data_IF_342504738373
#
_entry.id   IF_342504738373
#
_cell.length_a   1.000
_cell.length_b   1.000
_cell.length_c   1.000
_cell.angle_alpha   90.00
_cell.angle_beta   90.00
_cell.angle_gamma   90.00
#
_symmetry.space_group_name_H-M   'P 1'
#
loop_
_entity.id
_entity.type
_entity.pdbx_description
1 polymer ?
#
# COMPACT_ATOMS: atom_id res chain seq x y z
N UNK A 1 4.46 8.82 11.94
CA UNK A 1 2.94 8.95 12.16
C UNK A 1 2.77 9.88 12.43
N UNK A 2 2.38 11.36 12.31
CA UNK A 2 2.25 12.57 12.68
C UNK A 2 1.48 12.65 13.74
N UNK A 3 0.37 11.75 13.32
CA UNK A 3 -0.86 11.60 15.14
C UNK A 3 -0.25 11.50 16.06
N UNK A 4 0.73 10.35 16.52
CA UNK A 4 1.61 9.83 17.28
C UNK A 4 2.50 10.86 18.27
N UNK A 5 2.68 11.30 16.76
CA UNK A 5 3.97 12.56 17.52
C UNK A 5 3.57 13.37 17.93
N UNK A 6 1.98 14.12 17.70
CA UNK A 6 1.24 15.26 18.07
C UNK A 6 0.82 14.78 19.70
N UNK A 7 0.40 13.07 19.72
CA UNK A 7 -0.07 12.44 20.77
C UNK A 7 0.76 12.42 21.72
N UNK A 8 2.01 12.17 21.81
CA UNK A 8 3.31 12.20 22.32
C UNK A 8 4.03 13.76 23.25
N UNK A 9 4.14 14.62 21.89
CA UNK A 9 3.47 16.30 22.45
C UNK A 9 2.74 16.92 23.45
N UNK A 10 2.03 16.69 23.43
CA UNK A 10 0.47 16.76 24.11
C UNK A 10 0.81 16.26 25.52
N UNK A 11 1.28 15.05 25.30
CA UNK A 11 1.55 14.21 26.79
C UNK A 11 2.28 15.01 27.75
N UNK A 12 3.61 15.12 26.74
CA UNK A 12 5.18 15.61 27.34
C UNK A 12 6.02 16.24 26.29
N UNK A 13 6.54 17.41 26.84
CA UNK A 13 7.64 18.48 26.02
C UNK A 13 8.31 18.97 27.03
N UNK A 14 9.12 19.57 26.30
CA UNK A 14 10.52 20.47 26.97
C UNK A 14 9.85 21.68 27.44
N UNK A 15 8.66 21.97 26.84
CA UNK A 15 7.68 23.44 27.25
C UNK A 15 6.95 23.25 28.70
N UNK A 16 6.71 22.22 28.98
CA UNK A 16 5.82 21.67 30.67
C UNK A 16 6.06 22.75 31.07
N UNK A 17 6.67 23.16 31.78
CA UNK A 17 7.08 24.19 32.61
C UNK A 17 6.26 25.33 32.58
N UNK A 18 6.00 25.69 31.06
CA UNK A 18 5.54 26.84 30.68
C UNK A 18 3.88 26.34 29.59
N UNK A 19 3.41 25.37 29.51
CA UNK A 19 2.58 24.22 28.55
C UNK A 19 2.03 23.08 29.64
N UNK A 20 0.52 23.36 29.71
CA UNK A 20 0.05 22.24 30.65
C UNK A 20 0.33 21.33 29.70
N UNK A 21 0.40 19.89 30.42
CA UNK A 21 0.53 18.66 29.80
C UNK A 21 -0.79 17.92 29.55
N UNK A 22 -1.04 16.91 28.74
CA UNK A 22 -2.21 16.49 29.31
C UNK A 22 -2.30 15.19 28.35
N UNK A 23 -2.71 13.84 29.01
CA UNK A 23 -2.95 12.84 28.36
C UNK A 23 -4.18 12.71 27.37
N UNK A 24 -3.99 12.85 26.16
CA UNK A 24 -5.20 12.94 25.05
C UNK A 24 -5.40 11.97 25.17
N UNK A 25 -7.17 11.49 25.21
CA UNK A 25 -7.95 10.50 24.58
C UNK A 25 -7.74 10.24 22.71
N UNK A 26 -7.36 8.74 22.60
CA UNK A 26 -7.65 8.41 21.12
C UNK A 26 -8.04 7.95 20.53
N UNK A 27 -9.04 8.33 19.83
CA UNK A 27 -9.88 7.68 18.57
C UNK A 27 -9.14 6.89 17.67
N UNK A 28 -9.25 5.84 17.66
CA UNK A 28 -8.62 4.73 16.92
C UNK A 28 -8.70 4.63 15.57
N UNK A 29 -10.44 4.82 15.64
CA UNK A 29 -10.98 4.96 14.41
C UNK A 29 -11.40 6.01 13.56
N UNK A 30 -11.10 7.07 14.18
CA UNK A 30 -10.68 8.66 12.83
C UNK A 30 -9.52 8.91 12.67
N UNK A 31 -8.33 7.82 13.45
CA UNK A 31 -7.12 7.87 13.19
C UNK A 31 -7.05 6.76 11.60
N UNK A 32 -7.61 6.02 11.73
CA UNK A 32 -7.95 4.90 10.65
C UNK A 32 -7.98 5.79 9.36
N UNK A 33 -9.37 6.21 9.55
CA UNK A 33 -10.26 6.76 8.41
C UNK A 33 -9.43 7.84 7.83
N UNK A 34 -8.75 8.30 8.63
CA UNK A 34 -7.68 9.91 8.13
C UNK A 34 -6.43 9.09 7.50
N UNK A 35 -6.19 8.23 8.13
CA UNK A 35 -5.03 7.65 7.21
C UNK A 35 -5.27 6.94 6.00
N UNK A 36 -6.29 6.16 6.15
CA UNK A 36 -6.93 5.82 5.04
C UNK A 36 -7.30 6.67 3.65
N UNK A 37 -7.94 7.43 4.04
CA UNK A 37 -8.58 8.44 3.27
C UNK A 37 -7.06 9.42 2.35
N UNK A 38 -5.84 9.43 3.28
CA UNK A 38 -4.55 9.80 2.71
C UNK A 38 -4.02 8.91 1.88
N UNK A 39 -4.13 7.68 1.86
CA UNK A 39 -3.35 6.62 0.81
C UNK A 39 -4.69 6.10 -0.24
N UNK A 40 -5.82 6.58 0.35
CA UNK A 40 -6.34 6.39 -1.21
C UNK A 40 -6.24 7.60 -2.15
N UNK A 41 -6.48 9.11 -1.73
CA UNK A 41 -6.23 9.68 -2.54
C UNK A 41 -4.95 10.20 -2.98
N UNK A 42 -3.59 9.43 -2.25
CA UNK A 42 -2.35 9.86 -2.73
C UNK A 42 -2.19 8.24 -3.93
N UNK A 43 -2.57 7.24 -3.70
CA UNK A 43 -2.89 5.69 -5.02
C UNK A 43 -3.55 6.55 -6.22
N UNK A 44 -4.79 7.09 -5.88
CA UNK A 44 -5.30 7.76 -7.26
C UNK A 44 -4.51 8.68 -7.56
N UNK A 45 -3.69 9.90 -7.23
CA UNK A 45 -3.49 10.95 -7.62
C UNK A 45 -1.74 10.27 -8.64
N UNK A 46 -1.48 9.38 -8.39
CA UNK A 46 -0.06 9.00 -8.31
C UNK A 46 -0.12 7.81 -8.71
N UNK A 47 -0.70 7.39 -9.21
CA UNK A 47 -0.79 6.11 -10.27
C UNK A 47 -2.10 5.64 -10.58
N UNK A 48 -3.03 5.47 -10.43
CA UNK A 48 -4.17 4.91 -10.89
C UNK A 48 -4.78 6.20 -12.57
N UNK A 49 -4.39 7.49 -11.76
CA UNK A 49 -4.68 8.74 -12.74
C UNK A 49 -3.86 8.85 -13.70
N UNK A 50 -2.38 8.41 -13.07
CA UNK A 50 -1.35 8.60 -14.31
C UNK A 50 -1.18 7.39 -15.32
N UNK A 51 -1.62 6.35 -14.80
CA UNK A 51 -1.55 5.18 -15.76
C UNK A 51 -2.79 5.12 -16.57
N UNK A 52 -4.42 5.69 -15.83
CA UNK A 52 -4.94 5.68 -16.91
C UNK A 52 -5.29 7.14 -17.96
N UNK A 53 -4.22 7.98 -17.46
CA UNK A 53 -4.15 8.99 -18.15
C UNK A 53 -3.02 9.13 -19.60
N UNK A 54 -2.52 7.84 -19.60
CA UNK A 54 -1.61 7.58 -20.81
C UNK A 54 -1.99 6.22 -21.79
N UNK A 55 -2.38 7.09 -23.00
CA UNK A 55 -3.20 6.07 -23.79
C UNK A 55 -1.84 4.96 -24.25
N UNK A 56 -0.67 4.79 -23.93
CA UNK A 56 0.42 4.31 -24.25
C UNK A 56 0.61 2.85 -23.50
N UNK A 57 0.15 3.31 -22.36
CA UNK A 57 0.18 2.29 -21.62
C UNK A 57 -1.01 1.34 -21.21
N UNK A 58 -1.25 0.29 -21.29
CA UNK A 58 -2.13 -1.10 -20.85
C UNK A 58 -1.89 -1.48 -19.56
N UNK A 59 -3.31 -1.57 -18.39
CA UNK A 59 -3.08 -2.09 -17.43
C UNK A 59 -3.88 -3.61 -17.14
N UNK A 60 -3.47 -4.41 -17.13
CA UNK A 60 -4.47 -5.67 -16.83
C UNK A 60 -4.45 -6.23 -15.34
N UNK A 61 -5.68 -6.25 -14.73
CA UNK A 61 -5.74 -6.64 -13.30
C UNK A 61 -5.98 -8.05 -13.32
N UNK A 62 -4.81 -8.77 -12.72
CA UNK A 62 -5.08 -10.18 -13.00
C UNK A 62 -3.24 -10.43 -12.41
N UNK A 63 -3.07 -12.33 -12.15
CA UNK A 63 -1.76 -12.49 -11.96
C UNK A 63 -0.87 -13.31 -13.06
N UNK A 64 0.06 -12.45 -13.38
CA UNK A 64 1.44 -12.77 -14.40
C UNK A 64 2.38 -13.55 -14.19
N UNK A 65 1.95 -14.54 -15.32
CA UNK A 65 3.44 -15.85 -14.69
C UNK A 65 4.20 -15.64 -16.56
N UNK A 66 5.03 -15.88 -16.54
CA UNK A 66 6.13 -16.59 -17.64
C UNK A 66 5.42 -17.85 -18.53
N UNK A 67 5.27 -18.02 -19.46
CA UNK A 67 4.70 -18.68 -20.67
C UNK A 67 6.49 -19.60 -21.32
N UNK A 68 7.15 -18.54 -21.29
CA UNK A 68 8.39 -18.56 -22.30
C UNK A 68 9.21 -17.22 -21.56
N UNK A 69 10.37 -16.93 -22.83
CA UNK A 69 11.13 -16.01 -22.11
C UNK A 69 11.08 -14.53 -23.05
N UNK A 70 9.42 -14.66 -23.75
CA UNK A 70 9.05 -13.59 -24.75
C UNK A 70 7.42 -13.21 -24.78
N UNK A 71 7.09 -14.03 -23.33
CA UNK A 71 6.05 -13.93 -23.14
C UNK A 71 4.78 -14.08 -21.71
N UNK A 72 3.75 -13.71 -21.46
CA UNK A 72 3.42 -13.90 -20.13
C UNK A 72 1.84 -14.62 -20.58
N UNK A 73 1.40 -15.36 -19.39
CA UNK A 73 0.24 -15.51 -19.28
C UNK A 73 -0.49 -15.16 -18.12
N UNK A 74 -1.37 -13.86 -18.53
CA UNK A 74 -1.65 -13.24 -17.29
C UNK A 74 -3.55 -13.88 -16.83
N UNK A 75 -3.77 -14.47 -15.62
CA UNK A 75 -4.72 -14.96 -14.82
C UNK A 75 -5.44 -13.57 -14.42
N UNK A 76 -6.84 -13.31 -15.25
CA UNK A 76 -7.37 -12.05 -14.83
C UNK A 76 -8.35 -12.04 -13.76
N UNK A 77 -8.26 -11.07 -12.98
CA UNK A 77 -9.53 -11.20 -11.51
C UNK A 77 -10.90 -11.39 -12.40
N UNK A 78 -11.15 -10.95 -13.33
CA UNK A 78 -12.76 -11.00 -13.46
C UNK A 78 -12.50 -12.57 -13.95
N UNK A 79 -11.65 -13.72 -14.39
CA UNK A 79 -11.73 -14.83 -14.53
C UNK A 79 -10.89 -14.91 -16.26
N UNK A 80 -11.00 -15.68 -16.65
CA UNK A 80 -10.06 -16.18 -17.73
C UNK A 80 -8.44 -16.01 -17.92
N UNK A 81 -7.99 -16.51 -18.94
CA UNK A 81 -6.15 -16.31 -19.18
C UNK A 81 -6.36 -15.21 -20.25
N UNK A 82 -5.16 -14.26 -20.06
CA UNK A 82 -4.55 -13.52 -21.36
C UNK A 82 -3.04 -13.65 -21.83
N UNK A 83 -2.76 -13.88 -23.19
CA UNK A 83 -1.32 -14.41 -23.32
C UNK A 83 -0.88 -12.36 -23.49
N UNK A 84 0.32 -12.35 -23.30
CA UNK A 84 1.10 -11.08 -23.23
C UNK A 84 2.19 -11.56 -24.31
N UNK A 85 2.56 -11.05 -24.96
CA UNK A 85 3.88 -10.94 -25.72
C UNK A 85 4.66 -9.46 -25.94
N UNK A 86 6.03 -9.47 -25.72
CA UNK A 86 6.50 -8.52 -25.00
C UNK A 86 7.87 -8.46 -25.85
N UNK A 87 8.87 -7.23 -25.89
CA UNK A 87 10.29 -7.33 -26.09
C UNK A 87 11.00 -7.30 -24.83
N UNK A 88 10.95 -6.24 -24.27
CA UNK A 88 11.39 -6.62 -22.91
C UNK A 88 10.19 -6.05 -21.59
N UNK A 89 10.70 -7.55 -20.70
CA UNK A 89 9.86 -7.74 -19.06
C UNK A 89 10.73 -6.91 -18.69
N UNK A 90 10.16 -6.40 -17.61
CA UNK A 90 10.50 -5.71 -16.15
C UNK A 90 9.91 -6.48 -15.18
N UNK A 91 10.76 -7.60 -14.00
CA UNK A 91 10.14 -7.88 -13.09
C UNK A 91 9.95 -6.76 -11.61
N UNK A 92 8.88 -6.24 -11.66
CA UNK A 92 8.69 -5.62 -10.25
C UNK A 92 7.66 -5.67 -9.17
N UNK A 93 7.16 -7.29 -8.72
CA UNK A 93 6.70 -7.92 -7.85
C UNK A 93 6.47 -7.79 -6.80
N UNK A 94 7.61 -6.87 -5.95
CA UNK A 94 7.72 -6.88 -4.69
C UNK A 94 8.25 -7.78 -4.22
N UNK A 95 7.85 -7.78 -2.81
CA UNK A 95 8.18 -9.01 -1.53
C UNK A 95 6.81 -8.68 -0.41
N UNK A 96 6.66 -10.26 0.04
CA UNK A 96 6.10 -10.06 0.91
C UNK A 96 6.80 -10.36 2.48
N UNK A 97 5.95 -9.80 3.84
CA UNK A 97 6.57 -10.38 5.12
C UNK A 97 6.81 -11.83 4.85
N UNK A 98 7.92 -12.54 6.17
CA UNK A 98 8.12 -13.34 6.28
C UNK A 98 7.25 -14.02 7.45
N UNK A 99 7.13 -15.10 7.26
CA UNK A 99 6.45 -15.75 8.35
C UNK A 99 7.14 -17.07 8.77
N UNK A 100 7.49 -16.55 10.28
CA UNK A 100 8.27 -17.31 11.28
C UNK A 100 7.20 -18.99 11.25
N UNK A 101 8.44 -19.88 11.28
CA UNK A 101 7.37 -21.24 11.61
C UNK A 101 7.53 -21.44 13.25
N UNK A 102 7.04 -20.48 13.93
CA UNK A 102 6.51 -20.43 15.73
C UNK A 102 4.64 -21.53 15.51
N UNK A 103 5.08 -22.63 16.08
CA UNK A 103 3.47 -23.28 16.32
C UNK A 103 2.60 -21.87 16.84
N UNK A 104 1.67 -22.71 16.40
CA UNK A 104 0.56 -21.46 16.55
C UNK A 104 0.19 -20.45 15.78
N UNK A 105 1.10 -19.88 15.31
CA UNK A 105 0.69 -18.57 14.46
C UNK A 105 0.53 -18.49 13.03
N UNK A 106 0.70 -19.82 11.76
CA UNK A 106 -0.34 -20.19 11.07
C UNK A 106 -2.01 -20.91 11.32
N UNK A 107 -1.82 -20.98 12.57
CA UNK A 107 -3.59 -21.74 12.54
C UNK A 107 -4.30 -20.52 13.01
#
# INVERSE_FOLDING_TARGET
IRAAHIAHLRRESPFDGGIAATVPAIDRSKLLAQQQARVDELRHAKYEGILDGNPATTVLHGEARFKDDRSLVVRLNEGGEREVTFDRCLVATGASPAVPPIPGLKE
#
